data_IF_235087847601
#
_entry.id   IF_235087847601
#
_cell.length_a   1.000
_cell.length_b   1.000
_cell.length_c   1.000
_cell.angle_alpha   90.00
_cell.angle_beta   90.00
_cell.angle_gamma   90.00
#
_symmetry.space_group_name_H-M   'P 1'
#
loop_
_entity.id
_entity.type
_entity.pdbx_description
1 polymer ?
#
# COMPACT_ATOMS: atom_id res chain seq x y z
N UNK A 1 -7.87 25.48 -8.45
CA UNK A 1 -7.96 25.24 -7.64
C UNK A 1 -7.85 23.59 -8.21
N UNK A 2 -6.85 22.81 -7.03
CA UNK A 2 -6.31 21.30 -7.14
C UNK A 2 -8.27 20.39 -7.10
N UNK A 3 -8.09 19.18 -8.00
CA UNK A 3 -9.05 18.72 -7.87
C UNK A 3 -9.56 17.90 -6.79
N UNK A 4 -10.84 17.98 -6.13
CA UNK A 4 -11.36 17.36 -5.31
C UNK A 4 -11.09 15.66 -5.13
N UNK A 5 -10.84 15.02 -3.96
CA UNK A 5 -11.03 13.38 -4.17
C UNK A 5 -12.36 12.83 -4.89
N UNK A 6 -13.38 13.52 -4.66
CA UNK A 6 -14.39 13.00 -5.57
C UNK A 6 -14.45 13.27 -7.31
N UNK A 7 -13.92 14.47 -7.18
CA UNK A 7 -13.68 14.95 -8.72
C UNK A 7 -12.28 14.20 -9.60
N UNK A 8 -11.52 13.16 -8.80
CA UNK A 8 -10.56 12.97 -8.99
C UNK A 8 -10.89 11.11 -9.14
N UNK A 9 -11.88 10.79 -8.50
CA UNK A 9 -12.55 9.39 -8.50
C UNK A 9 -13.28 9.46 -9.48
N UNK A 10 -13.81 10.31 -10.26
CA UNK A 10 -14.56 10.62 -11.18
C UNK A 10 -13.57 10.59 -12.79
N UNK A 11 -12.47 11.34 -12.66
CA UNK A 11 -11.37 11.26 -13.43
C UNK A 11 -11.05 9.84 -13.73
N UNK A 12 -10.60 9.58 -12.87
CA UNK A 12 -10.31 8.12 -12.83
C UNK A 12 -11.07 7.00 -13.32
N UNK A 13 -12.12 6.96 -12.80
CA UNK A 13 -13.60 6.35 -13.58
C UNK A 13 -13.24 7.23 -15.10
N UNK A 14 -13.55 8.15 -15.25
CA UNK A 14 -13.43 8.17 -16.88
C UNK A 14 -12.02 7.94 -17.88
N UNK A 15 -10.70 8.05 -17.16
CA UNK A 15 -9.50 7.22 -17.54
C UNK A 15 -9.52 5.70 -18.12
N UNK A 16 -10.33 5.18 -16.78
CA UNK A 16 -10.71 3.51 -17.11
C UNK A 16 -11.72 3.53 -18.37
N UNK A 17 -12.57 4.12 -18.49
CA UNK A 17 -13.78 3.42 -19.25
C UNK A 17 -12.59 3.75 -20.95
N UNK A 18 -12.09 4.55 -21.17
CA UNK A 18 -11.20 4.70 -22.39
C UNK A 18 -10.02 3.94 -22.51
N UNK A 19 -9.24 3.63 -21.14
CA UNK A 19 -8.52 2.03 -21.33
C UNK A 19 -9.02 1.11 -21.67
N UNK A 20 -10.16 1.00 -20.62
CA UNK A 20 -10.96 -0.40 -21.06
C UNK A 20 -11.60 -0.24 -22.53
N UNK A 21 -11.76 0.60 -23.35
CA UNK A 21 -12.52 0.50 -24.89
C UNK A 21 -10.94 0.46 -25.89
N UNK A 22 -9.73 0.64 -25.46
CA UNK A 22 -8.53 -0.06 -25.57
C UNK A 22 -8.32 -1.82 -25.87
N UNK A 23 -8.84 -2.37 -25.01
CA UNK A 23 -8.51 -3.39 -24.28
C UNK A 23 -7.12 -4.04 -23.62
N UNK A 24 -6.86 -2.53 -22.68
CA UNK A 24 -5.29 -2.79 -22.10
C UNK A 24 -5.68 -3.61 -21.15
N UNK A 25 -5.06 -3.66 -20.31
CA UNK A 25 -4.57 -4.71 -19.18
C UNK A 25 -3.62 -3.32 -18.13
N UNK A 26 -4.48 -2.89 -17.38
CA UNK A 26 -4.15 -1.79 -16.70
C UNK A 26 -4.42 -1.49 -14.85
N UNK A 27 -3.50 -0.84 -14.44
CA UNK A 27 -3.70 -0.90 -13.14
C UNK A 27 -3.27 0.69 -12.45
N UNK A 28 -4.38 1.70 -11.77
CA UNK A 28 -4.04 2.71 -11.48
C UNK A 28 -3.04 2.74 -10.24
N UNK A 29 -2.27 3.28 -9.87
CA UNK A 29 -0.86 3.61 -8.85
C UNK A 29 -0.89 5.25 -8.12
N UNK A 30 0.20 5.26 -7.36
CA UNK A 30 0.40 6.66 -6.79
C UNK A 30 -0.39 7.30 -6.02
N UNK A 31 -0.30 8.31 -6.22
CA UNK A 31 -1.19 9.52 -5.41
C UNK A 31 -3.24 8.95 -5.83
N UNK A 32 -2.79 8.59 -6.57
CA UNK A 32 -4.24 8.70 -7.26
C UNK A 32 -5.05 6.93 -6.29
N UNK A 33 -4.34 6.39 -6.97
CA UNK A 33 -4.57 4.88 -6.21
C UNK A 33 -5.15 4.93 -4.69
N UNK A 34 -4.01 5.63 -3.92
CA UNK A 34 -3.75 6.02 -2.58
C UNK A 34 -5.15 6.78 -2.23
N UNK A 35 -5.84 8.03 -3.19
CA UNK A 35 -7.25 8.55 -2.79
C UNK A 35 -8.09 7.68 -3.14
N UNK A 36 -8.16 6.74 -4.33
CA UNK A 36 -9.13 6.12 -4.42
C UNK A 36 -9.03 4.58 -3.59
N UNK A 37 -8.25 4.02 -2.68
CA UNK A 37 -8.18 3.11 -1.60
C UNK A 37 -9.25 4.10 -0.23
N UNK A 38 -8.31 5.14 0.18
CA UNK A 38 -8.60 6.05 1.40
C UNK A 38 -10.28 5.78 1.10
N UNK A 39 -10.63 6.50 0.05
CA UNK A 39 -12.30 7.03 -0.19
C UNK A 39 -13.27 5.03 -0.03
N UNK A 40 -12.99 4.68 -0.73
CA UNK A 40 -13.53 2.83 -0.79
C UNK A 40 -13.37 2.52 0.70
N UNK A 41 -12.75 2.51 1.79
CA UNK A 41 -12.25 2.06 2.99
C UNK A 41 -12.73 3.16 3.94
N UNK A 42 -13.32 4.22 3.65
CA UNK A 42 -14.06 5.33 4.03
C UNK A 42 -13.26 6.07 5.01
N UNK A 43 -12.07 6.38 4.96
CA UNK A 43 -10.94 7.04 5.62
C UNK A 43 -10.48 8.50 5.40
N UNK A 44 -9.73 8.88 6.10
CA UNK A 44 -9.14 10.45 5.87
C UNK A 44 -9.07 10.59 4.51
N UNK A 45 -9.45 11.82 3.42
CA UNK A 45 -9.41 11.94 1.92
C UNK A 45 -7.86 12.56 2.02
N UNK A 46 -7.02 12.06 0.57
CA UNK A 46 -6.04 12.19 0.05
C UNK A 46 -6.35 13.20 -0.88
N UNK A 47 -5.42 13.97 -1.50
CA UNK A 47 -5.63 14.89 -2.68
C UNK A 47 -4.24 14.55 -3.56
N UNK A 48 -4.68 14.29 -4.92
CA UNK A 48 -3.65 14.88 -6.11
C UNK A 48 -3.74 15.23 -7.15
N UNK A 49 -2.76 15.95 -8.15
CA UNK A 49 -3.47 15.98 -8.83
C UNK A 49 -3.22 15.57 -10.51
N UNK A 50 -2.59 14.40 -10.02
CA UNK A 50 -2.30 13.51 -11.27
C UNK A 50 -2.96 12.55 -11.48
N UNK A 51 -2.77 11.05 -12.37
CA UNK A 51 -3.14 9.86 -12.22
C UNK A 51 -1.86 9.34 -13.02
N UNK A 52 -0.89 8.71 -12.21
CA UNK A 52 -0.02 7.52 -12.48
C UNK A 52 -0.82 6.28 -12.28
N UNK A 53 -0.39 5.62 -13.26
CA UNK A 53 -0.99 3.92 -13.57
C UNK A 53 0.22 2.91 -14.57
N UNK A 54 0.26 2.13 -14.37
CA UNK A 54 0.69 0.57 -14.83
C UNK A 54 -0.06 0.33 -15.84
N UNK A 55 0.29 -0.15 -16.94
CA UNK A 55 0.09 -1.10 -18.07
C UNK A 55 0.67 -2.43 -18.35
N UNK A 56 -0.04 -3.23 -18.60
CA UNK A 56 0.73 -5.21 -18.97
C UNK A 56 0.82 -4.62 -20.75
N UNK A 57 2.27 -4.66 -20.79
CA UNK A 57 2.18 -4.56 -22.27
C UNK A 57 2.15 -5.61 -23.04
N UNK A 58 1.26 -5.88 -24.00
CA UNK A 58 1.08 -6.76 -25.43
C UNK A 58 1.63 -6.17 -26.89
N UNK A 59 1.14 -7.01 -27.80
CA UNK A 59 1.35 -6.97 -29.15
C UNK A 59 0.90 -5.49 -29.45
N UNK A 60 -0.13 -5.04 -29.16
CA UNK A 60 -0.73 -3.57 -29.60
C UNK A 60 -0.26 -2.68 -28.86
N UNK A 61 -0.03 -2.22 -27.22
CA UNK A 61 0.12 -1.34 -26.29
C UNK A 61 1.12 -1.53 -25.64
N UNK A 62 2.28 -0.48 -25.26
CA UNK A 62 2.15 -0.20 -24.07
C UNK A 62 2.49 1.29 -23.41
N UNK A 63 2.88 1.56 -22.87
CA UNK A 63 2.66 2.89 -22.33
C UNK A 63 2.92 3.99 -23.29
N UNK A 64 3.73 4.07 -23.82
CA UNK A 64 3.74 5.22 -24.70
C UNK A 64 2.77 5.24 -26.36
N UNK A 65 2.50 3.79 -26.55
CA UNK A 65 1.46 3.96 -27.83
C UNK A 65 0.01 4.00 -27.20
N UNK A 66 0.14 3.57 -25.93
CA UNK A 66 -1.29 4.02 -25.46
C UNK A 66 -1.57 5.65 -25.00
N UNK A 67 -0.45 6.19 -24.60
CA UNK A 67 -0.82 7.69 -24.51
C UNK A 67 -0.88 8.66 -25.48
N UNK A 68 -0.12 7.93 -26.77
CA UNK A 68 -0.39 8.44 -28.07
C UNK A 68 -1.93 8.13 -28.76
N UNK A 69 -2.56 6.89 -28.54
CA UNK A 69 -3.97 6.17 -28.70
C UNK A 69 -4.54 7.42 -27.64
N UNK A 70 -4.87 7.69 -26.61
CA UNK A 70 -5.82 8.45 -26.13
C UNK A 70 -6.02 10.18 -26.42
N UNK A 71 -5.17 10.54 -26.59
CA UNK A 71 -4.75 11.75 -27.23
C UNK A 71 -5.06 11.60 -29.36
N UNK A 72 -4.84 10.72 -29.61
CA UNK A 72 -5.02 10.83 -31.12
C UNK A 72 -6.67 10.22 -31.42
N UNK A 73 -7.23 9.41 -30.61
CA UNK A 73 -8.27 9.05 -31.07
C UNK A 73 -9.45 9.80 -30.29
N UNK A 74 -9.03 9.74 -28.86
CA UNK A 74 -10.41 10.96 -27.93
C UNK A 74 -9.62 12.27 -27.97
N UNK A 75 -9.82 13.31 -28.96
CA UNK A 75 -9.07 14.83 -28.81
C UNK A 75 -10.10 15.42 -28.17
N UNK A 76 -11.23 15.38 -28.12
CA UNK A 76 -11.88 16.36 -27.24
C UNK A 76 -12.11 15.79 -25.83
N UNK A 77 -11.72 14.46 -25.39
CA UNK A 77 -11.28 13.92 -23.76
C UNK A 77 -9.93 14.26 -23.23
N UNK A 78 -8.87 13.96 -24.36
CA UNK A 78 -7.50 14.07 -24.16
C UNK A 78 -6.97 14.92 -24.88
N UNK A 79 -6.10 15.99 -23.94
CA UNK A 79 -4.84 16.36 -25.00
C UNK A 79 -3.74 16.26 -24.64
N UNK A 80 -2.36 17.03 -25.31
CA UNK A 80 -1.05 16.46 -25.56
C UNK A 80 -0.24 17.17 -24.81
N UNK A 81 0.66 17.16 -23.37
CA UNK A 81 1.45 17.78 -23.36
C UNK A 81 2.49 17.37 -23.35
N UNK A 82 3.52 18.14 -23.90
CA UNK A 82 4.93 18.11 -24.17
C UNK A 82 5.79 18.19 -22.79
N UNK A 83 6.48 17.30 -22.15
CA UNK A 83 7.03 17.75 -20.89
C UNK A 83 8.66 17.21 -20.76
N UNK A 84 9.62 17.64 -21.53
CA UNK A 84 10.99 17.28 -21.80
C UNK A 84 11.39 16.80 -22.88
N UNK A 85 10.22 16.77 -24.14
CA UNK A 85 10.11 16.27 -25.38
C UNK A 85 9.92 14.84 -25.29
N UNK A 86 9.03 14.30 -23.69
CA UNK A 86 8.35 13.33 -24.20
C UNK A 86 7.03 13.68 -23.95
N UNK A 87 5.86 13.38 -24.72
CA UNK A 87 4.53 13.42 -25.18
C UNK A 87 3.58 12.86 -23.71
N UNK A 88 2.60 13.14 -23.32
CA UNK A 88 2.21 12.93 -21.75
C UNK A 88 0.79 13.02 -22.30
N UNK A 89 -0.46 11.89 -22.10
CA UNK A 89 -1.78 11.81 -22.34
C UNK A 89 -2.12 13.06 -21.20
N UNK A 90 -2.93 14.34 -20.97
CA UNK A 90 -3.80 14.81 -20.13
C UNK A 90 -5.27 14.59 -20.35
N UNK A 91 -5.77 14.21 -19.33
CA UNK A 91 -7.47 14.15 -19.75
C UNK A 91 -8.13 15.94 -18.89
N UNK A 92 -9.14 16.25 -20.30
CA UNK A 92 -9.90 17.50 -19.89
C UNK A 92 -10.86 16.96 -19.45
N UNK A 93 -10.80 17.13 -18.04
CA UNK A 93 -11.77 17.16 -16.97
C UNK A 93 -12.68 18.39 -16.66
N UNK A 94 -13.89 18.34 -16.83
CA UNK A 94 -15.11 18.91 -16.22
C UNK A 94 -15.23 18.94 -14.82
N UNK A 95 -14.74 19.96 -14.08
CA UNK A 95 -15.35 19.79 -12.57
C UNK A 95 -16.63 20.11 -11.76
N UNK A 96 -17.46 20.08 -10.97
CA UNK A 96 -18.37 20.12 -10.64
C UNK A 96 -18.97 21.77 -10.72
N UNK A 97 -18.63 22.77 -10.89
CA UNK A 97 -18.27 24.29 -10.87
C UNK A 97 -18.21 24.42 -12.81
N UNK A 98 -18.15 23.52 -13.40
CA UNK A 98 -18.39 23.35 -15.12
C UNK A 98 -17.13 24.23 -15.37
N UNK A 99 -15.65 24.36 -15.05
CA UNK A 99 -14.71 24.58 -15.01
C UNK A 99 -13.84 23.68 -15.83
N UNK A 100 -13.22 24.17 -16.94
CA UNK A 100 -12.37 22.58 -16.96
C UNK A 100 -10.80 23.02 -16.63
N UNK A 101 -9.98 21.55 -16.17
CA UNK A 101 -9.08 21.60 -15.70
C UNK A 101 -8.80 20.24 -16.67
N UNK A 102 -7.02 20.01 -16.73
CA UNK A 102 -6.23 18.73 -17.22
C UNK A 102 -5.58 18.19 -16.35
N UNK A 103 -5.88 17.39 -16.43
CA UNK A 103 -5.19 16.16 -15.03
C UNK A 103 -4.21 15.36 -15.65
N UNK A 104 -2.87 15.77 -15.72
CA UNK A 104 -1.75 14.81 -16.05
C UNK A 104 -1.65 13.44 -15.78
N UNK A 105 -1.73 12.19 -17.34
CA UNK A 105 -1.98 11.25 -17.13
C UNK A 105 -0.37 10.84 -17.00
N UNK A 106 0.10 10.09 -16.24
CA UNK A 106 1.67 9.44 -16.40
C UNK A 106 1.48 7.94 -16.40
N UNK A 107 2.00 7.49 -17.50
CA UNK A 107 1.33 6.48 -18.15
C UNK A 107 3.31 5.11 -17.49
N UNK A 108 3.14 3.86 -17.01
CA UNK A 108 4.47 3.22 -16.98
C UNK A 108 4.19 1.46 -17.22
N UNK A 109 4.96 0.70 -17.95
CA UNK A 109 4.84 -0.57 -18.35
C UNK A 109 6.31 -1.11 -17.77
N UNK A 110 6.34 -2.73 -17.51
CA UNK A 110 7.35 -3.44 -17.24
C UNK A 110 8.21 -3.41 -18.30
N UNK A 111 7.94 -3.03 -19.73
CA UNK A 111 8.74 -3.48 -20.47
C UNK A 111 10.13 -2.17 -20.82
N UNK A 112 9.26 -0.73 -20.85
CA UNK A 112 9.81 0.13 -20.31
C UNK A 112 10.99 0.33 -18.99
N UNK A 113 10.42 -0.42 -17.83
CA UNK A 113 11.22 -0.11 -16.73
C UNK A 113 11.23 -1.58 -16.21
N UNK A 114 12.21 -2.31 -16.66
CA UNK A 114 12.55 -4.10 -16.20
C UNK A 114 12.90 -4.17 -14.96
N UNK A 115 13.89 -2.90 -14.46
CA UNK A 115 14.56 -2.80 -13.44
C UNK A 115 13.30 -2.70 -12.18
N UNK A 116 11.60 -2.27 -12.71
CA UNK A 116 11.00 -2.23 -11.32
C UNK A 116 9.77 -3.33 -12.01
N UNK A 117 10.23 -4.98 -11.42
CA UNK A 117 9.17 -5.61 -11.33
C UNK A 117 7.85 -5.65 -10.39
N UNK A 118 7.69 -4.20 -9.47
CA UNK A 118 6.66 -4.11 -9.17
C UNK A 118 5.62 -3.76 -10.24
N UNK A 119 5.93 -2.82 -11.32
CA UNK A 119 5.17 -3.01 -12.47
C UNK A 119 4.76 -4.13 -13.54
N UNK A 120 4.76 -5.12 -13.39
CA UNK A 120 4.39 -6.71 -13.95
C UNK A 120 2.90 -6.68 -13.19
N UNK A 121 1.88 -6.52 -14.31
CA UNK A 121 1.21 -6.78 -13.88
C UNK A 121 0.17 -8.33 -13.94
N UNK A 122 0.85 -9.14 -14.44
CA UNK A 122 0.85 -10.46 -14.75
C UNK A 122 1.72 -11.02 -13.41
N UNK A 123 2.49 -10.62 -12.49
CA UNK A 123 2.90 -10.63 -11.24
C UNK A 123 1.15 -11.23 -10.07
N UNK A 124 1.44 -12.17 -9.55
CA UNK A 124 0.20 -12.43 -8.49
C UNK A 124 0.68 -11.73 -7.18
N UNK A 125 2.25 -11.28 -6.95
CA UNK A 125 2.32 -10.47 -5.88
C UNK A 125 1.91 -8.84 -5.96
N UNK A 126 1.95 -8.50 -7.32
CA UNK A 126 1.60 -7.12 -7.39
C UNK A 126 0.43 -7.24 -6.85
N UNK A 127 -0.57 -6.92 -6.05
CA UNK A 127 -1.71 -6.86 -5.54
C UNK A 127 -2.66 -5.99 -6.32
N UNK A 128 -3.62 -6.00 -6.95
CA UNK A 128 -4.31 -5.34 -7.50
C UNK A 128 -5.75 -5.61 -7.28
N UNK A 129 -6.60 -4.38 -6.47
CA UNK A 129 -8.24 -4.39 -6.80
C UNK A 129 -8.75 -4.08 -7.44
N UNK A 130 -10.34 -3.67 -7.66
CA UNK A 130 -10.88 -3.06 -8.77
C UNK A 130 -11.90 -2.59 -7.71
N UNK A 131 -11.91 -0.68 -7.49
CA UNK A 131 -13.25 -0.33 -7.17
C UNK A 131 -13.90 -0.03 -7.99
N UNK A 132 -15.73 0.24 -7.89
CA UNK A 132 -16.62 0.74 -8.70
C UNK A 132 -16.55 1.98 -8.42
N UNK A 133 -16.98 3.39 -9.67
CA UNK A 133 -16.90 4.68 -9.18
C UNK A 133 -18.43 4.65 -10.45
N UNK A 134 -18.78 5.50 -9.97
CA UNK A 134 -20.54 5.79 -11.00
C UNK A 134 -20.15 4.42 -11.83
N UNK A 135 -20.63 3.18 -11.82
CA UNK A 135 -20.61 1.74 -12.67
C UNK A 135 -19.51 1.48 -12.92
N UNK A 136 -18.64 2.31 -13.60
CA UNK A 136 -17.26 1.75 -13.87
C UNK A 136 -16.30 0.99 -13.18
N UNK A 137 -15.81 -0.32 -13.51
CA UNK A 137 -14.81 -0.27 -12.90
C UNK A 137 -13.65 -0.27 -13.07
N UNK A 138 -12.56 0.38 -11.99
CA UNK A 138 -11.76 0.91 -12.09
C UNK A 138 -10.57 -0.03 -11.13
N UNK A 139 -9.46 -0.95 -11.89
CA UNK A 139 -8.60 -1.32 -11.37
C UNK A 139 -6.88 -0.49 -10.71
N UNK A 140 -6.89 -0.85 -9.11
CA UNK A 140 -5.94 -0.35 -8.95
C UNK A 140 -4.94 -0.97 -8.34
N UNK A 141 -4.04 -0.49 -7.91
CA UNK A 141 -3.03 -1.66 -6.71
C UNK A 141 -3.59 -1.25 -5.12
N UNK A 142 -3.39 -2.53 -4.98
CA UNK A 142 -4.01 -2.68 -3.53
C UNK A 142 -3.21 -2.21 -2.44
N UNK A 143 -3.51 -2.14 -1.18
CA UNK A 143 -3.25 -1.66 -0.08
C UNK A 143 -1.60 -2.34 0.60
N UNK A 144 -1.73 -3.54 0.04
CA UNK A 144 -0.04 -4.08 0.68
C UNK A 144 0.77 -3.76 -0.37
N UNK A 145 0.45 -3.41 -2.37
CA UNK A 145 1.73 -3.18 -3.18
C UNK A 145 2.42 -1.65 -2.70
N UNK A 146 0.75 -0.45 -2.62
CA UNK A 146 0.95 0.55 -2.28
C UNK A 146 1.61 0.65 -0.73
N UNK A 147 1.72 0.12 -0.06
CA UNK A 147 2.48 -0.19 1.31
C UNK A 147 4.30 0.13 1.34
N UNK A 148 4.66 -1.16 0.41
CA UNK A 148 5.79 -1.53 -0.12
C UNK A 148 6.14 -0.43 -0.87
N UNK A 149 5.58 0.43 -1.58
CA UNK A 149 6.33 1.33 -2.58
C UNK A 149 6.40 2.68 -1.84
N UNK A 150 5.25 2.71 -1.12
CA UNK A 150 5.67 4.06 0.19
C UNK A 150 6.67 3.71 0.82
N UNK A 151 6.95 2.83 1.44
CA UNK A 151 8.11 2.55 2.71
C UNK A 151 9.53 2.56 1.45
N UNK A 152 9.36 2.13 0.52
CA UNK A 152 10.74 1.93 -0.28
C UNK A 152 11.17 3.93 -0.83
N UNK A 153 9.91 4.30 -1.22
CA UNK A 153 10.12 5.46 -2.41
C UNK A 153 10.47 6.57 -1.17
N UNK A 154 9.62 6.47 0.34
CA UNK A 154 10.41 7.37 1.05
C UNK A 154 11.82 7.36 1.68
N UNK A 155 12.39 6.16 1.65
CA UNK A 155 14.35 5.83 1.64
C UNK A 155 14.83 6.57 0.51
N UNK A 156 14.37 6.36 -0.82
CA UNK A 156 14.72 6.59 -1.99
C UNK A 156 14.74 8.26 -1.98
N UNK A 157 13.65 9.19 -1.46
CA UNK A 157 13.29 10.68 -1.69
C UNK A 157 13.78 11.19 -0.23
N UNK A 158 14.53 10.48 0.49
CA UNK A 158 14.66 11.41 2.05
C UNK A 158 15.32 12.43 2.17
N UNK A 159 14.94 13.53 2.81
CA UNK A 159 15.20 14.73 2.92
C UNK A 159 15.11 15.61 2.22
N UNK A 160 13.48 15.01 1.15
CA UNK A 160 12.57 15.89 0.32
C UNK A 160 10.96 16.19 0.87
N UNK A 161 10.66 16.72 0.67
CA UNK A 161 9.32 17.56 0.96
C UNK A 161 8.10 16.03 0.76
N UNK A 162 8.47 14.89 -0.30
CA UNK A 162 7.89 13.85 -0.59
C UNK A 162 8.20 12.56 0.13
N UNK A 163 9.16 12.73 0.58
CA UNK A 163 9.68 11.73 2.33
C UNK A 163 8.73 11.95 2.95
N UNK A 164 8.50 12.78 3.47
CA UNK A 164 6.83 13.09 4.56
C UNK A 164 5.29 12.48 4.14
N UNK A 165 5.18 12.88 3.11
CA UNK A 165 3.88 12.21 2.40
C UNK A 165 4.03 11.03 2.29
N UNK A 166 5.24 10.19 1.56
CA UNK A 166 5.27 8.72 1.46
C UNK A 166 5.29 8.19 2.67
N UNK A 167 5.76 8.38 3.78
CA UNK A 167 5.59 8.06 5.26
C UNK A 167 4.28 8.56 5.67
N UNK A 168 3.36 9.56 5.82
CA UNK A 168 2.14 9.22 6.31
C UNK A 168 1.06 8.69 5.45
N UNK A 169 1.54 8.32 4.07
CA UNK A 169 0.51 7.60 3.34
C UNK A 169 0.90 5.96 3.90
N UNK A 170 2.05 5.86 3.79
CA UNK A 170 2.22 4.24 4.21
C UNK A 170 1.49 4.15 5.72
N UNK A 171 1.80 5.26 6.43
CA UNK A 171 1.21 4.95 8.05
C UNK A 171 -0.03 4.72 8.27
N UNK A 172 -1.03 5.45 7.18
CA UNK A 172 -2.34 4.99 7.07
C UNK A 172 -2.58 3.84 6.47
N UNK A 173 -1.78 3.32 5.09
CA UNK A 173 -1.78 1.75 4.95
C UNK A 173 -1.37 0.79 5.65
N UNK A 174 -0.81 0.64 6.74
CA UNK A 174 -1.00 0.07 7.85
C UNK A 174 -2.02 -0.46 8.42
N UNK A 175 -3.38 0.15 8.68
CA UNK A 175 -4.03 0.14 9.24
C UNK A 175 -5.07 -0.98 7.94
N UNK A 176 -4.92 -0.68 7.03
CA UNK A 176 -5.49 -1.46 5.33
C UNK A 176 -5.27 -3.09 5.43
N UNK A 177 -3.53 -3.01 5.36
CA UNK A 177 -2.64 -4.18 5.13
C UNK A 177 -3.01 -5.30 6.01
N UNK A 178 -3.40 -6.76 6.19
CA UNK A 178 -3.14 -8.12 6.60
C UNK A 178 -2.18 -8.24 7.18
N UNK A 179 -2.19 -8.74 8.19
CA UNK A 179 -0.93 -9.17 9.11
C UNK A 179 0.10 -10.40 8.38
N UNK A 180 1.29 -10.14 7.97
CA UNK A 180 2.43 -10.76 7.74
C UNK A 180 2.22 -11.15 6.16
N UNK A 181 1.99 -9.99 5.78
CA UNK A 181 1.48 -9.87 4.20
C UNK A 181 2.79 -9.52 3.12
N UNK A 182 3.38 -8.89 3.47
CA UNK A 182 4.35 -8.19 2.87
C UNK A 182 6.03 -8.27 3.53
N UNK A 183 6.58 -9.23 2.15
CA UNK A 183 8.36 -9.32 2.66
C UNK A 183 9.12 -8.06 2.26
N UNK A 184 10.04 -7.42 3.26
CA UNK A 184 10.71 -6.56 2.67
C UNK A 184 12.44 -6.84 3.20
N UNK A 185 12.46 -7.85 3.17
CA UNK A 185 14.08 -8.71 3.71
C UNK A 185 14.94 -8.28 2.35
N UNK A 186 14.22 -7.66 1.62
CA UNK A 186 15.57 -7.61 0.42
C UNK A 186 15.71 -5.84 0.70
N UNK A 187 15.09 -5.28 1.22
CA UNK A 187 14.72 -3.53 1.50
C UNK A 187 14.89 -3.01 3.00
N UNK A 188 15.99 -3.57 3.47
CA UNK A 188 16.26 -3.06 5.07
C UNK A 188 16.79 -2.03 5.46
N UNK A 189 17.01 -1.55 4.57
CA UNK A 189 17.38 0.00 4.92
C UNK A 189 16.41 1.29 4.69
N UNK A 190 15.42 1.24 3.81
CA UNK A 190 13.89 1.13 3.61
C UNK A 190 13.30 1.22 4.97
N UNK A 191 13.17 -0.01 5.33
CA UNK A 191 12.39 -0.65 6.88
C UNK A 191 12.91 0.14 8.06
N UNK A 192 14.42 0.33 7.76
CA UNK A 192 15.04 0.64 8.67
C UNK A 192 15.13 2.84 9.22
N UNK A 193 14.69 3.13 8.11
CA UNK A 193 14.46 4.19 8.02
C UNK A 193 13.00 4.63 7.83
N UNK A 194 12.18 4.01 7.51
CA UNK A 194 10.47 4.21 8.10
C UNK A 194 10.75 4.06 10.22
N UNK A 195 11.10 3.14 10.34
CA UNK A 195 10.94 2.75 11.88
C UNK A 195 11.50 3.81 12.49
N UNK A 196 12.40 4.28 12.19
CA UNK A 196 13.80 5.70 12.47
C UNK A 196 12.80 7.04 12.48
N UNK A 197 12.15 7.35 11.96
CA UNK A 197 11.26 8.79 11.14
C UNK A 197 9.40 8.63 12.08
N UNK A 198 9.31 7.13 11.99
CA UNK A 198 7.80 6.99 12.70
C UNK A 198 8.20 6.25 13.42
N UNK A 199 8.73 5.89 15.19
CA UNK A 199 8.49 5.22 15.87
C UNK A 199 7.63 4.42 16.77
N UNK A 200 6.55 5.44 16.26
CA UNK A 200 5.24 5.08 17.10
C UNK A 200 4.69 3.99 16.29
N UNK A 201 5.14 4.06 15.27
CA UNK A 201 4.17 3.13 13.82
C UNK A 201 5.42 1.29 14.01
N UNK A 202 6.64 1.43 14.72
CA UNK A 202 7.03 0.48 14.42
C UNK A 202 6.01 -1.05 14.75
N UNK A 203 5.46 -1.36 16.08
CA UNK A 203 4.43 -2.54 16.51
C UNK A 203 3.25 -2.53 15.72
N UNK A 204 2.60 -1.64 14.70
CA UNK A 204 1.98 -2.14 13.88
C UNK A 204 2.48 -2.34 12.27
N UNK A 205 4.05 -2.01 11.94
CA UNK A 205 4.50 -2.33 10.92
C UNK A 205 5.14 -3.63 11.38
N UNK A 206 5.48 -4.14 12.75
CA UNK A 206 5.60 -5.33 12.89
C UNK A 206 4.54 -6.61 12.72
N UNK A 207 3.73 -6.19 12.57
CA UNK A 207 2.67 -6.87 12.42
C UNK A 207 2.19 -7.11 10.81
N UNK A 208 2.57 -6.52 10.21
CA UNK A 208 2.57 -6.29 8.48
C UNK A 208 3.17 -6.78 7.75
N UNK A 209 4.72 -6.35 8.01
CA UNK A 209 6.28 -6.31 7.06
C UNK A 209 6.68 -7.73 7.83
N UNK A 210 7.33 -8.14 7.27
CA UNK A 210 8.46 -9.33 7.43
C UNK A 210 9.63 -8.74 6.90
N UNK A 211 10.85 -8.39 7.81
CA UNK A 211 12.02 -7.88 7.84
C UNK A 211 13.00 -7.97 9.17
N UNK A 212 13.52 -9.66 9.22
CA UNK A 212 13.70 -10.09 10.81
C UNK A 212 15.66 -9.12 11.05
N UNK A 213 15.75 -8.65 10.11
CA UNK A 213 16.83 -7.72 9.91
C UNK A 213 16.91 -6.56 11.46
N UNK A 214 15.58 -6.21 11.07
CA UNK A 214 14.97 -4.85 11.37
C UNK A 214 14.10 -4.79 12.37
N UNK A 215 13.02 -5.53 12.07
CA UNK A 215 11.83 -6.11 12.71
C UNK A 215 11.64 -7.25 13.78
N UNK A 216 12.88 -8.00 14.11
CA UNK A 216 13.13 -8.98 14.67
C UNK A 216 11.81 -10.17 14.13
N UNK A 217 11.64 -11.40 14.53
CA UNK A 217 10.86 -12.64 14.36
C UNK A 217 9.23 -12.03 13.99
N UNK A 218 8.54 -12.40 13.44
CA UNK A 218 7.03 -12.25 13.16
C UNK A 218 6.72 -12.42 14.54
N UNK A 219 5.38 -11.69 14.31
CA UNK A 219 4.41 -11.77 15.74
C UNK A 219 3.39 -12.96 15.11
N UNK A 220 2.94 -13.64 16.68
CA UNK A 220 2.11 -15.08 15.66
C UNK A 220 0.47 -14.71 16.69
N UNK A 221 -0.42 -14.46 16.07
CA UNK A 221 -2.08 -14.31 16.78
C UNK A 221 -2.31 -15.36 17.65
N UNK A 222 -2.89 -15.63 18.58
CA UNK A 222 -3.29 -16.51 19.45
C UNK A 222 -4.53 -16.23 19.98
N UNK A 223 -5.30 -16.94 19.49
CA UNK A 223 -6.63 -16.28 19.60
C UNK A 223 -7.82 -16.93 20.74
N UNK A 224 -6.98 -17.82 21.04
CA UNK A 224 -7.87 -17.85 22.76
C UNK A 224 -7.35 -17.26 24.29
N UNK A 225 -6.03 -16.24 23.61
CA UNK A 225 -5.26 -15.44 24.69
C UNK A 225 -5.67 -14.19 24.15
N UNK A 226 -6.25 -13.38 22.96
CA UNK A 226 -6.35 -12.78 22.25
C UNK A 226 -4.98 -12.13 22.41
N UNK A 227 -3.45 -12.57 21.90
CA UNK A 227 -2.14 -11.91 22.01
C UNK A 227 -1.96 -11.93 20.85
N UNK A 228 -0.83 -10.89 20.48
CA UNK A 228 0.11 -11.41 19.35
C UNK A 228 1.30 -12.17 20.29
N UNK A 229 2.19 -12.97 19.95
CA UNK A 229 3.02 -13.93 20.98
C UNK A 229 4.14 -13.92 19.75
N UNK A 230 5.43 -13.94 20.81
CA UNK A 230 7.16 -14.40 19.85
C UNK A 230 7.69 -14.26 20.95
N UNK A 231 8.66 -15.23 20.65
CA UNK A 231 10.21 -14.99 21.36
C UNK A 231 10.92 -13.72 20.92
N UNK A 232 11.45 -13.35 22.05
CA UNK A 232 12.76 -12.32 21.88
C UNK A 232 13.89 -12.81 22.48
N UNK A 233 14.59 -13.38 21.56
CA UNK A 233 15.79 -14.12 22.18
C UNK A 233 15.42 -15.39 23.19
N UNK A 234 15.75 -15.35 24.68
CA UNK A 234 15.20 -16.10 25.46
C UNK A 234 13.94 -15.97 26.09
N UNK A 235 13.72 -14.67 25.66
CA UNK A 235 12.05 -13.71 26.74
C UNK A 235 10.95 -13.81 25.51
N UNK A 236 10.05 -15.02 26.01
CA UNK A 236 8.75 -15.18 25.47
C UNK A 236 7.94 -13.43 25.98
N UNK A 237 7.28 -12.73 24.43
CA UNK A 237 6.66 -11.28 25.23
C UNK A 237 5.60 -11.57 24.44
N UNK A 238 4.46 -10.93 24.98
CA UNK A 238 3.07 -10.21 23.91
C UNK A 238 3.01 -9.30 23.88
N UNK A 239 2.05 -8.87 22.44
CA UNK A 239 1.31 -7.34 22.35
C UNK A 239 0.17 -7.75 22.71
N UNK A 240 -0.64 -7.14 23.85
CA UNK A 240 -2.09 -6.99 23.95
C UNK A 240 -2.88 -6.26 22.39
N UNK A 241 -4.42 -6.30 22.88
CA UNK A 241 -4.98 -5.94 21.27
C UNK A 241 -5.21 -4.13 21.33
N UNK A 242 -4.24 -3.59 22.36
CA UNK A 242 -4.07 -2.17 21.80
C UNK A 242 -2.30 -2.01 21.47
N UNK A 243 -1.89 -3.43 21.08
CA UNK A 243 -0.42 -3.29 20.86
C UNK A 243 0.90 -2.97 21.28
N UNK A 244 0.46 -3.16 22.90
CA UNK A 244 1.44 -2.60 24.27
C UNK A 244 2.15 -3.85 24.39
N UNK A 245 3.51 -3.97 24.26
CA UNK A 245 4.27 -4.83 24.40
C UNK A 245 4.84 -5.05 25.78
N UNK A 246 3.89 -6.62 26.60
CA UNK A 246 4.43 -7.22 27.93
C UNK A 246 5.31 -8.45 27.72
N UNK A 247 6.14 -8.54 29.00
CA UNK A 247 7.24 -9.92 28.81
C UNK A 247 5.96 -10.65 29.96
N UNK A 248 6.10 -11.83 29.29
CA UNK A 248 5.51 -12.42 30.02
C UNK A 248 6.01 -13.00 31.54
N UNK A 249 5.17 -13.53 32.40
CA UNK A 249 5.59 -13.43 33.99
C UNK A 249 6.71 -15.14 34.12
N UNK A 250 7.48 -15.35 35.02
CA UNK A 250 8.42 -16.20 35.46
C UNK A 250 7.33 -17.03 36.41
N UNK A 251 6.81 -17.92 36.51
CA UNK A 251 6.50 -18.94 37.77
C UNK A 251 7.88 -19.55 38.39
N UNK A 252 8.47 -19.36 39.67
CA UNK A 252 9.40 -20.02 39.83
C UNK A 252 8.83 -21.70 40.34
N UNK A 253 8.16 -22.13 40.92
CA UNK A 253 7.61 -22.66 41.43
C UNK A 253 7.94 -24.18 40.35
N UNK A 254 6.66 -23.50 39.08
CA UNK A 254 6.34 -24.72 37.73
C UNK A 254 7.65 -24.03 36.81
N UNK A 255 8.60 -23.48 36.88
CA UNK A 255 9.59 -23.67 36.20
C UNK A 255 9.08 -23.02 34.63
N UNK A 256 7.92 -22.28 34.33
CA UNK A 256 7.37 -21.37 33.20
C UNK A 256 7.33 -20.62 33.03
N UNK A 257 6.94 -19.62 32.19
CA UNK A 257 6.91 -18.26 31.64
C UNK A 257 5.26 -18.39 31.35
N UNK A 258 4.03 -17.49 31.84
CA UNK A 258 3.23 -17.14 32.13
C UNK A 258 2.30 -15.77 31.49
N UNK A 259 0.96 -15.94 31.30
CA UNK A 259 0.03 -14.24 30.90
C UNK A 259 -1.10 -14.65 31.48
N UNK A 260 -1.67 -13.69 32.25
CA UNK A 260 -3.15 -13.83 32.85
C UNK A 260 -4.05 -12.85 31.17
N UNK A 261 -5.04 -13.51 30.23
CA UNK A 261 -5.77 -13.07 29.53
C UNK A 261 -6.69 -11.92 30.41
N UNK A 262 -7.00 -10.66 29.25
CA UNK A 262 -8.19 -10.07 29.69
C UNK A 262 -9.40 -10.55 30.44
N UNK A 263 -9.90 -11.87 29.70
CA UNK A 263 -10.84 -12.64 30.38
C UNK A 263 -10.62 -13.32 31.43
N UNK A 264 -8.98 -13.22 32.45
CA UNK A 264 -9.04 -13.86 33.44
C UNK A 264 -7.90 -15.17 33.36
N UNK A 265 -8.41 -15.93 31.88
CA UNK A 265 -7.68 -17.00 31.55
C UNK A 265 -5.86 -17.10 31.36
N UNK A 266 -5.59 -18.44 32.26
CA UNK A 266 -4.27 -18.17 32.49
C UNK A 266 -3.62 -19.05 31.29
N UNK A 267 -2.46 -18.89 30.66
CA UNK A 267 -1.99 -19.28 29.95
C UNK A 267 -0.37 -19.16 30.13
N UNK A 268 0.50 -20.50 29.65
CA UNK A 268 1.66 -20.38 29.92
C UNK A 268 2.41 -20.86 28.67
N UNK A 269 3.86 -21.21 28.33
CA UNK A 269 4.40 -21.27 27.52
C UNK A 269 5.04 -22.51 27.47
N UNK A 270 4.83 -23.63 26.59
CA UNK A 270 5.01 -25.02 26.68
C UNK A 270 6.46 -25.26 26.41
N UNK A 271 7.41 -26.78 26.49
CA UNK A 271 8.32 -27.06 25.63
C UNK A 271 8.58 -26.89 24.49
N UNK A 272 7.07 -26.80 23.37
CA UNK A 272 7.27 -26.43 22.13
C UNK A 272 7.55 -25.09 21.54
N UNK A 273 7.78 -24.03 22.55
CA UNK A 273 7.75 -22.55 22.78
C UNK A 273 6.26 -22.32 22.57
N UNK A 274 5.37 -22.92 22.09
CA UNK A 274 3.76 -22.54 22.35
C UNK A 274 3.05 -21.89 23.27
N UNK A 275 2.23 -20.64 23.11
CA UNK A 275 1.14 -20.47 24.64
C UNK A 275 -0.32 -21.79 24.67
N UNK A 276 -0.27 -21.91 25.86
CA UNK A 276 -1.01 -23.17 26.14
C UNK A 276 -1.95 -22.90 27.39
N UNK A 277 -3.33 -23.29 27.30
CA UNK A 277 -4.36 -22.77 28.54
C UNK A 277 -3.39 -23.47 29.58
N UNK A 278 -3.26 -22.97 31.07
CA UNK A 278 -3.18 -23.20 32.13
C UNK A 278 -4.38 -23.99 32.63
N UNK A 279 -5.07 -25.24 32.32
CA UNK A 279 -6.26 -26.19 33.11
C UNK A 279 -5.62 -26.64 34.34
#
# INVERSE_FOLDING_TARGET
>A
MPITPNELSRAAATLAYYLNQAGVTFSISGGAAGSLLRQWYNMERRATDDIDLVVQPDNNFNAETISKWLYETYPDAFSKKTVYGVSLPTLVFVKDDGSKVHIDIEIFDVGAWPQRPQYDLSNATNERITVTVDGVSVPIFGATWQLREKIVTAYERQGSNKERTDLDDAEVLLDLVQDNVLDLTQHEEAVRHFVTKRPGSRRLLQLKVYCPAVLGDPWTWYEEARVYFRFEGNIPKYLDETLRCHDLKWDKDNGVYYLTSATGLVFWVNEAYQLVRWT
#
